data_IF_866667204147
#
_entry.id   IF_866667204147
#
_cell.length_a   1.000
_cell.length_b   1.000
_cell.length_c   1.000
_cell.angle_alpha   90.00
_cell.angle_beta   90.00
_cell.angle_gamma   90.00
#
_symmetry.space_group_name_H-M   'P 1'
#
loop_
_entity.id
_entity.type
_entity.pdbx_description
1 polymer ?
#
# COMPACT_ATOMS: atom_id res chain seq x y z
N UNK A 1 5.62 10.37 23.24
CA UNK A 1 5.08 8.84 22.55
C UNK A 1 6.17 8.34 21.72
N UNK A 2 6.54 7.34 21.83
CA UNK A 2 7.10 6.71 20.62
C UNK A 2 5.92 5.97 19.68
N UNK A 3 5.79 6.59 18.62
CA UNK A 3 4.85 5.64 17.53
C UNK A 3 5.53 4.45 16.66
N UNK A 4 5.08 3.65 17.42
CA UNK A 4 5.82 1.95 17.02
C UNK A 4 5.28 1.95 15.09
N UNK A 5 3.88 2.33 15.03
CA UNK A 5 3.33 2.42 13.26
C UNK A 5 2.89 3.74 13.61
N UNK A 6 2.09 3.68 11.92
CA UNK A 6 0.79 4.19 11.63
C UNK A 6 -0.08 3.06 10.68
N UNK A 7 -0.80 3.22 11.01
CA UNK A 7 -1.98 2.42 9.93
C UNK A 7 -3.43 2.82 9.69
N UNK A 8 -3.86 2.64 8.53
CA UNK A 8 -5.36 3.54 8.45
C UNK A 8 -6.10 3.11 7.59
N UNK A 9 -5.50 1.31 7.22
CA UNK A 9 -6.19 1.04 5.83
C UNK A 9 -7.68 0.04 6.33
N UNK A 10 -8.29 0.04 7.06
CA UNK A 10 -9.40 -0.62 7.41
C UNK A 10 -10.41 0.61 8.57
N UNK A 11 -11.69 0.04 7.88
CA UNK A 11 -12.82 0.69 9.04
C UNK A 11 -12.31 0.77 10.46
N UNK A 12 -12.09 -0.38 11.18
CA UNK A 12 -11.85 -0.54 12.76
C UNK A 12 -10.48 0.44 13.46
N UNK A 13 -10.16 1.07 12.51
CA UNK A 13 -8.52 1.46 13.00
C UNK A 13 -9.24 2.61 14.73
N UNK A 14 -8.05 2.42 15.13
CA UNK A 14 -8.08 2.93 16.43
C UNK A 14 -9.04 4.34 16.67
N UNK A 15 -10.05 4.48 17.18
CA UNK A 15 -10.99 5.65 17.24
C UNK A 15 -10.83 6.35 15.93
N UNK A 16 -10.82 5.79 14.82
CA UNK A 16 -10.72 6.20 13.39
C UNK A 16 -10.04 7.53 13.55
N UNK A 17 -8.92 7.29 13.93
CA UNK A 17 -7.64 8.45 13.94
C UNK A 17 -6.11 7.51 12.99
N UNK A 18 -6.20 5.91 13.18
CA UNK A 18 -4.91 5.50 12.62
C UNK A 18 -3.96 5.04 14.15
N UNK A 19 -3.45 3.02 13.86
CA UNK A 19 -3.57 2.89 14.88
C UNK A 19 -1.43 3.23 15.30
N UNK A 20 -1.67 3.50 16.20
CA UNK A 20 0.06 3.96 16.45
C UNK A 20 1.06 2.77 17.30
N UNK A 21 -0.11 1.98 18.49
CA UNK A 21 1.03 1.02 18.42
C UNK A 21 0.89 -0.33 18.10
N UNK A 22 -0.58 -0.85 17.86
CA UNK A 22 -1.14 -2.04 17.33
C UNK A 22 -2.27 -1.76 16.54
N UNK A 23 -2.39 -2.60 15.78
CA UNK A 23 -3.76 -2.82 14.92
C UNK A 23 -5.24 -3.15 15.68
N UNK A 24 -6.31 -2.26 15.36
CA UNK A 24 -7.74 -3.16 15.68
C UNK A 24 -7.91 -4.21 15.94
N UNK A 25 -7.07 -5.14 14.42
CA UNK A 25 -7.45 -5.84 13.97
C UNK A 25 -6.39 -7.23 14.21
N UNK A 26 -5.37 -6.89 15.16
CA UNK A 26 -4.50 -7.57 15.59
C UNK A 26 -2.93 -7.80 14.84
N UNK A 27 -2.91 -6.17 13.90
CA UNK A 27 -1.70 -6.26 13.50
C UNK A 27 -0.32 -5.67 14.19
N UNK A 28 0.86 -6.35 14.32
CA UNK A 28 1.76 -5.97 15.33
C UNK A 28 2.35 -4.57 14.50
N UNK A 29 3.21 -3.92 15.07
CA UNK A 29 4.07 -3.13 14.41
C UNK A 29 4.83 -3.78 13.62
N UNK A 30 5.99 -4.32 13.72
CA UNK A 30 6.63 -5.09 13.22
C UNK A 30 6.50 -5.55 11.48
N UNK A 31 4.98 -5.86 11.52
CA UNK A 31 4.41 -6.07 10.19
C UNK A 31 4.29 -4.78 9.46
N UNK A 32 3.64 -3.52 10.52
CA UNK A 32 3.21 -2.24 9.83
C UNK A 32 4.29 -1.99 8.98
N UNK A 33 5.42 -2.04 8.13
CA UNK A 33 6.25 -1.16 7.49
C UNK A 33 5.14 -1.05 6.01
N UNK A 34 4.20 -0.39 6.49
CA UNK A 34 2.85 -0.12 4.80
C UNK A 34 3.52 0.94 4.19
N UNK A 35 4.36 0.45 2.82
CA UNK A 35 4.57 1.62 2.21
C UNK A 35 3.35 2.38 1.44
N UNK A 36 3.50 3.07 1.58
CA UNK A 36 2.27 4.11 1.48
C UNK A 36 2.59 4.28 -0.41
N UNK A 37 2.09 3.49 -1.20
CA UNK A 37 1.92 3.83 -2.93
C UNK A 37 1.48 5.44 -2.93
N UNK A 38 2.67 6.42 -2.96
CA UNK A 38 1.88 7.70 -3.94
C UNK A 38 2.41 7.96 -5.27
N UNK A 39 0.86 7.83 -5.93
CA UNK A 39 0.77 8.15 -7.39
C UNK A 39 1.38 9.21 -7.86
N UNK A 40 2.98 8.79 -7.50
CA UNK A 40 4.13 10.27 -7.89
C UNK A 40 4.40 10.22 -9.33
N UNK A 41 4.97 10.94 -9.61
CA UNK A 41 5.89 10.63 -11.39
C UNK A 41 7.19 10.14 -10.51
N UNK A 42 7.62 9.16 -11.72
CA UNK A 42 8.65 8.21 -11.78
C UNK A 42 10.27 9.31 -11.08
N UNK A 43 9.90 10.21 -11.54
CA UNK A 43 10.81 11.69 -10.65
C UNK A 43 10.75 11.82 -9.19
N UNK A 44 10.05 12.25 -8.81
CA UNK A 44 9.73 12.21 -7.28
C UNK A 44 10.13 11.40 -6.77
N UNK A 45 9.94 9.88 -7.38
CA UNK A 45 10.20 8.65 -6.41
C UNK A 45 11.45 8.57 -6.46
N UNK A 46 11.81 8.98 -7.28
CA UNK A 46 13.28 8.76 -7.17
C UNK A 46 14.01 9.55 -6.39
N UNK A 47 13.61 10.99 -6.55
CA UNK A 47 14.36 11.97 -5.73
C UNK A 47 13.71 11.34 -3.76
N UNK A 48 12.87 11.08 -3.75
CA UNK A 48 12.58 10.45 -2.19
C UNK A 48 13.50 9.59 -2.27
N UNK A 49 13.64 7.93 -3.04
CA UNK A 49 14.36 6.71 -2.83
C UNK A 49 15.83 7.29 -2.22
N UNK A 50 16.29 8.20 -2.88
CA UNK A 50 18.09 9.28 -3.01
C UNK A 50 17.97 9.66 -1.58
N UNK A 51 16.81 10.59 -0.87
CA UNK A 51 16.94 11.22 0.28
C UNK A 51 17.18 10.28 1.09
N UNK A 52 16.02 9.15 1.08
CA UNK A 52 15.95 8.13 2.09
C UNK A 52 17.37 7.48 2.20
N UNK A 53 18.15 7.39 1.23
CA UNK A 53 19.57 6.42 1.08
C UNK A 53 18.40 4.65 0.50
N UNK A 54 17.64 4.57 0.35
CA UNK A 54 16.56 3.83 -0.12
C UNK A 54 17.06 3.06 -1.70
N UNK A 55 17.85 3.90 -2.67
CA UNK A 55 18.23 3.84 -3.92
C UNK A 55 19.07 2.43 -4.31
N UNK A 56 19.93 2.02 -3.29
CA UNK A 56 20.66 1.01 -3.36
C UNK A 56 20.28 -0.37 -3.56
N UNK A 57 18.66 -0.18 -2.84
CA UNK A 57 18.08 -1.52 -2.79
C UNK A 57 17.09 -2.22 -4.40
N UNK A 58 17.47 -3.30 -4.62
CA UNK A 58 16.58 -3.70 -5.71
C UNK A 58 15.29 -3.33 -5.86
N UNK A 59 14.79 -2.78 -7.11
CA UNK A 59 13.55 -2.16 -7.20
C UNK A 59 12.89 -2.64 -8.48
N UNK A 60 12.04 -3.49 -8.92
CA UNK A 60 11.60 -3.41 -10.07
C UNK A 60 10.70 -2.68 -10.60
N UNK A 61 10.50 -1.93 -11.66
CA UNK A 61 9.53 -1.27 -12.60
C UNK A 61 8.54 -2.35 -12.86
N UNK A 62 6.94 -1.87 -12.87
CA UNK A 62 6.12 -2.35 -12.98
C UNK A 62 5.34 -1.31 -13.54
N UNK A 63 5.15 -1.17 -14.87
CA UNK A 63 3.93 -0.50 -16.26
C UNK A 63 2.73 -0.55 -15.80
N UNK A 64 1.62 0.04 -15.70
CA UNK A 64 0.56 -0.17 -15.23
C UNK A 64 -1.30 0.28 -16.04
N UNK A 65 -1.82 -0.01 -16.54
CA UNK A 65 -2.86 0.89 -17.36
C UNK A 65 -3.73 0.79 -16.20
N UNK A 66 -5.33 2.04 -16.66
CA UNK A 66 -6.08 1.90 -15.82
C UNK A 66 -6.75 0.66 -15.53
N UNK A 67 -7.47 -0.02 -14.06
CA UNK A 67 -8.51 -0.82 -14.16
C UNK A 67 -7.48 -1.82 -13.41
N UNK A 68 -6.24 -1.82 -13.75
CA UNK A 68 -4.96 -2.78 -12.99
C UNK A 68 -4.94 -3.02 -11.68
N UNK A 69 -5.23 -3.98 -11.10
CA UNK A 69 -4.69 -4.47 -9.56
C UNK A 69 -3.59 -5.09 -9.69
N UNK A 70 -2.70 -4.74 -8.70
CA UNK A 70 -1.65 -5.20 -8.18
C UNK A 70 -1.58 -5.54 -6.91
N UNK A 71 -1.28 -6.59 -6.80
CA UNK A 71 -0.91 -7.61 -5.63
C UNK A 71 -0.05 -8.21 -5.46
N UNK A 72 0.99 -7.65 -4.49
CA UNK A 72 2.36 -8.11 -3.83
C UNK A 72 2.39 -8.86 -2.54
N UNK A 73 2.48 -10.03 -2.82
CA UNK A 73 2.46 -11.06 -1.61
C UNK A 73 3.73 -11.06 -0.75
N UNK A 74 3.62 -11.58 0.50
CA UNK A 74 4.39 -11.95 1.70
C UNK A 74 5.60 -11.94 1.16
N UNK A 75 5.98 -12.71 -0.01
CA UNK A 75 7.03 -13.42 -0.21
C UNK A 75 7.66 -12.67 -1.85
N UNK A 76 6.86 -11.63 -1.87
CA UNK A 76 7.30 -10.67 -2.81
C UNK A 76 6.62 -11.19 -4.66
N UNK A 77 6.10 -11.98 -4.21
CA UNK A 77 5.38 -12.10 -5.90
C UNK A 77 4.43 -11.44 -6.40
N UNK A 78 4.14 -10.69 -7.36
CA UNK A 78 3.92 -9.92 -7.79
C UNK A 78 2.77 -10.43 -8.85
N UNK A 79 1.31 -10.29 -8.45
CA UNK A 79 0.40 -11.15 -9.33
C UNK A 79 -0.76 -9.57 -9.95
N UNK A 80 -1.15 -9.55 -11.35
CA UNK A 80 -1.90 -8.66 -11.89
C UNK A 80 -3.31 -9.53 -12.23
N UNK A 81 -4.06 -8.25 -11.94
CA UNK A 81 -5.90 -8.84 -11.79
C UNK A 81 -6.21 -7.30 -12.79
N UNK A 82 -7.53 -7.57 -13.78
CA UNK A 82 -8.06 -6.41 -13.99
C UNK A 82 -9.44 -5.95 -13.10
N UNK A 83 -9.55 -4.85 -12.84
CA UNK A 83 -11.44 -4.54 -12.71
C UNK A 83 -12.12 -4.30 -13.55
N UNK A 84 -13.26 -5.49 -13.35
CA UNK A 84 -13.85 -5.56 -14.05
C UNK A 84 -15.22 -4.92 -13.22
N UNK A 85 -15.89 -3.92 -13.49
CA UNK A 85 -17.10 -3.30 -12.91
C UNK A 85 -18.11 -4.22 -13.11
N UNK A 86 -18.65 -4.62 -12.00
CA UNK A 86 -20.13 -5.34 -12.60
C UNK A 86 -20.87 -4.47 -12.58
N UNK A 87 -21.79 -4.24 -13.73
CA UNK A 87 -22.83 -3.83 -14.42
C UNK A 87 -24.33 -4.24 -13.90
N UNK A 88 -24.47 -3.91 -12.27
CA UNK A 88 -25.94 -4.70 -12.22
C UNK A 88 -27.20 -3.77 -13.21
N UNK A 89 -27.61 -4.72 -13.70
CA UNK A 89 -28.74 -4.17 -14.32
C UNK A 89 -29.91 -3.78 -13.64
N UNK A 90 -30.10 -2.65 -13.73
CA UNK A 90 -31.20 -2.11 -13.15
C UNK A 90 -32.88 -2.49 -13.16
N UNK A 91 -32.67 -3.33 -14.27
CA UNK A 91 -34.56 -3.92 -14.67
C UNK A 91 -34.52 -5.30 -14.49
N UNK A 92 -33.40 -6.15 -13.72
CA UNK A 92 -33.46 -7.35 -12.52
C UNK A 92 -33.91 -7.16 -11.20
#
# INVERSE_FOLDING_TARGET
MEQKMFCYQCQDTAGCKGCTACGVCGKQPEVAVGLYVYASTETIMKKALKQLGLQKFESKRVDTEEGDILRIDRNGKITRSQYEPKYIDPST
#
